data_IF_255073544257
#
_entry.id   IF_255073544257
#
_cell.length_a   1.000
_cell.length_b   1.000
_cell.length_c   1.000
_cell.angle_alpha   90.00
_cell.angle_beta   90.00
_cell.angle_gamma   90.00
#
_symmetry.space_group_name_H-M   'P 1'
#
loop_
_entity.id
_entity.type
_entity.pdbx_description
1 polymer ?
#
# COMPACT_ATOMS: atom_id res chain seq x y z
N UNK A 1 -21.79 -49.11 -23.00
CA UNK A 1 -20.41 -48.51 -21.49
C UNK A 1 -19.35 -48.48 -22.47
N UNK A 2 -19.43 -47.39 -22.88
CA UNK A 2 -18.27 -46.88 -23.86
C UNK A 2 -16.70 -46.80 -22.69
N UNK A 3 -15.95 -47.56 -22.48
CA UNK A 3 -14.87 -48.10 -21.86
C UNK A 3 -14.24 -46.23 -22.21
N UNK A 4 -13.99 -45.91 -21.34
CA UNK A 4 -12.97 -44.26 -21.02
C UNK A 4 -11.63 -45.47 -21.39
N UNK A 5 -11.45 -44.81 -21.68
CA UNK A 5 -9.95 -45.51 -22.76
C UNK A 5 -8.80 -45.68 -21.63
N UNK A 6 -8.53 -46.66 -21.18
CA UNK A 6 -7.27 -46.75 -19.71
C UNK A 6 -5.92 -45.70 -19.91
N UNK A 7 -5.73 -45.50 -20.82
CA UNK A 7 -4.68 -44.41 -21.66
C UNK A 7 -5.46 -43.23 -21.17
N UNK A 8 -5.98 -42.50 -21.78
CA UNK A 8 -6.73 -41.55 -21.60
C UNK A 8 -7.24 -41.21 -19.92
N UNK A 9 -7.67 -42.25 -18.93
CA UNK A 9 -7.91 -42.07 -18.01
C UNK A 9 -6.04 -41.61 -17.13
N UNK A 10 -5.50 -42.72 -17.46
CA UNK A 10 -4.30 -42.39 -16.72
C UNK A 10 -3.31 -41.04 -17.21
N UNK A 11 -3.50 -40.67 -18.35
CA UNK A 11 -3.00 -39.20 -18.93
C UNK A 11 -3.46 -38.17 -18.29
N UNK A 12 -4.62 -38.12 -18.37
CA UNK A 12 -5.97 -37.27 -17.23
C UNK A 12 -5.37 -37.35 -15.77
N UNK A 13 -4.82 -38.09 -15.02
CA UNK A 13 -4.53 -38.16 -13.50
C UNK A 13 -2.93 -37.33 -13.74
N UNK A 14 -2.12 -37.96 -14.51
CA UNK A 14 -0.57 -37.60 -14.85
C UNK A 14 -0.44 -36.04 -14.71
N UNK A 15 -1.92 -35.46 -15.77
CA UNK A 15 -2.14 -34.11 -15.48
C UNK A 15 -2.84 -33.48 -14.61
N UNK A 16 -3.69 -34.05 -13.94
CA UNK A 16 -3.91 -33.75 -12.44
C UNK A 16 -2.98 -33.50 -11.35
N UNK A 17 -2.06 -34.33 -11.36
CA UNK A 17 -0.98 -34.36 -10.59
C UNK A 17 -0.28 -33.09 -10.74
N UNK A 18 0.19 -32.87 -12.19
CA UNK A 18 0.36 -32.32 -12.31
C UNK A 18 0.43 -30.27 -12.37
N UNK A 19 -0.88 -30.51 -12.68
CA UNK A 19 -1.72 -29.16 -12.21
C UNK A 19 -1.28 -28.19 -11.23
N UNK A 20 -1.10 -26.93 -11.02
CA UNK A 20 -0.78 -26.58 -9.97
C UNK A 20 -2.21 -25.07 -10.00
N UNK A 21 -2.44 -24.83 -8.75
CA UNK A 21 -3.75 -24.00 -8.26
C UNK A 21 -2.99 -22.45 -9.28
N UNK A 22 -1.94 -21.93 -9.06
CA UNK A 22 -1.93 -20.63 -9.43
C UNK A 22 -0.84 -20.03 -10.84
N UNK A 23 -0.08 -21.55 -11.18
CA UNK A 23 0.29 -21.23 -12.40
C UNK A 23 0.47 -22.62 -13.15
N UNK A 24 0.80 -22.40 -14.15
CA UNK A 24 0.98 -23.25 -15.68
C UNK A 24 2.08 -23.50 -15.42
N UNK A 25 1.69 -25.15 -15.73
CA UNK A 25 3.35 -26.30 -16.04
C UNK A 25 3.52 -26.24 -17.15
N UNK A 26 4.94 -26.16 -17.43
CA UNK A 26 5.85 -27.01 -18.63
C UNK A 26 5.49 -28.34 -18.91
N UNK A 27 5.13 -29.11 -19.70
CA UNK A 27 5.15 -30.25 -19.95
C UNK A 27 5.57 -30.66 -21.23
N UNK A 28 6.94 -32.07 -21.04
CA UNK A 28 7.33 -32.73 -22.35
C UNK A 28 6.53 -33.68 -22.28
N UNK A 29 5.73 -34.02 -23.70
CA UNK A 29 4.44 -34.78 -24.25
C UNK A 29 5.68 -36.44 -24.31
N UNK A 30 6.58 -36.30 -24.28
CA UNK A 30 7.66 -37.64 -24.68
C UNK A 30 8.13 -38.25 -23.11
N UNK A 31 8.22 -37.55 -22.12
CA UNK A 31 8.50 -37.94 -21.06
C UNK A 31 7.03 -38.11 -20.22
N UNK A 32 6.10 -37.96 -20.52
CA UNK A 32 4.91 -38.75 -20.14
C UNK A 32 3.98 -39.72 -20.78
N UNK A 33 4.34 -39.49 -21.76
CA UNK A 33 4.38 -41.24 -23.05
C UNK A 33 5.22 -42.29 -22.32
N UNK A 34 6.33 -42.00 -21.88
CA UNK A 34 7.50 -42.88 -21.12
C UNK A 34 7.18 -43.19 -20.17
N UNK A 35 6.83 -42.40 -19.08
CA UNK A 35 5.97 -42.70 -18.12
C UNK A 35 5.10 -43.75 -17.80
N UNK A 36 3.86 -43.34 -18.82
CA UNK A 36 2.37 -44.37 -19.39
C UNK A 36 3.40 -45.57 -19.73
N UNK A 37 4.36 -45.54 -20.76
CA UNK A 37 4.75 -46.94 -21.05
C UNK A 37 5.56 -48.04 -20.24
N UNK A 38 6.16 -47.64 -19.19
CA UNK A 38 6.55 -47.98 -17.88
C UNK A 38 5.60 -48.70 -16.92
N UNK A 39 4.55 -48.34 -17.08
CA UNK A 39 3.54 -48.38 -15.93
C UNK A 39 2.21 -49.36 -17.13
N UNK A 40 2.63 -49.56 -18.18
CA UNK A 40 1.30 -50.60 -18.99
C UNK A 40 2.36 -51.39 -19.52
N UNK A 41 1.94 -52.85 -19.20
CA UNK A 41 2.73 -53.80 -19.69
C UNK A 41 2.26 -54.50 -21.42
N UNK A 42 0.84 -54.35 -21.65
CA UNK A 42 0.23 -53.92 -23.08
C UNK A 42 0.40 -52.68 -23.91
N UNK A 43 0.82 -51.55 -23.21
CA UNK A 43 0.86 -50.53 -24.30
C UNK A 43 1.02 -50.82 -25.54
N UNK A 44 2.21 -51.13 -26.51
CA UNK A 44 2.27 -51.56 -27.66
C UNK A 44 1.20 -52.67 -28.47
N UNK A 45 0.60 -53.69 -27.81
CA UNK A 45 -0.78 -54.45 -28.13
C UNK A 45 -1.89 -53.71 -28.23
N UNK A 46 -2.01 -52.82 -27.34
CA UNK A 46 -3.09 -51.99 -27.58
C UNK A 46 -3.23 -50.80 -28.42
N UNK A 47 -1.89 -50.73 -29.61
CA UNK A 47 -2.06 -49.29 -30.37
C UNK A 47 -2.05 -47.81 -29.68
N UNK A 48 -1.16 -47.86 -28.37
CA UNK A 48 -1.07 -47.42 -27.65
C UNK A 48 -0.55 -45.84 -28.03
N UNK A 49 0.34 -45.48 -28.65
CA UNK A 49 0.48 -44.34 -29.24
C UNK A 49 -0.33 -44.11 -30.13
N UNK A 50 -1.89 -44.58 -31.06
CA UNK A 50 -2.89 -44.01 -31.22
C UNK A 50 -3.69 -43.31 -30.20
N UNK A 51 -3.78 -44.01 -29.29
CA UNK A 51 -4.95 -44.12 -28.40
C UNK A 51 -4.18 -42.73 -27.13
N UNK A 52 -2.70 -42.77 -26.96
CA UNK A 52 -2.14 -41.59 -26.10
C UNK A 52 -2.42 -40.29 -27.19
N UNK A 53 -1.94 -40.36 -28.48
CA UNK A 53 -2.53 -39.50 -29.80
C UNK A 53 -3.88 -38.60 -29.19
N UNK A 54 -5.09 -39.48 -29.00
CA UNK A 54 -6.23 -38.91 -29.10
C UNK A 54 -6.56 -38.44 -27.68
N UNK A 55 -6.23 -38.54 -26.86
CA UNK A 55 -5.76 -38.65 -25.22
C UNK A 55 -5.47 -36.92 -25.40
N UNK A 56 -4.42 -37.02 -25.66
CA UNK A 56 -3.86 -35.30 -25.76
C UNK A 56 -4.60 -34.84 -26.53
N UNK A 57 -5.30 -34.88 -27.77
CA UNK A 57 -6.34 -34.18 -28.59
C UNK A 57 -7.48 -33.84 -27.53
N UNK A 58 -7.79 -34.96 -27.15
CA UNK A 58 -9.02 -34.75 -26.37
C UNK A 58 -8.44 -33.31 -24.96
N UNK A 59 -7.69 -33.59 -24.54
CA UNK A 59 -7.31 -32.64 -23.29
C UNK A 59 -6.70 -30.98 -23.89
N UNK A 60 -6.34 -31.20 -25.03
CA UNK A 60 -6.43 -30.47 -25.93
C UNK A 60 -7.75 -29.32 -26.35
N UNK A 61 -8.62 -30.17 -26.58
CA UNK A 61 -9.92 -29.38 -27.10
C UNK A 61 -10.42 -28.79 -25.66
N UNK A 62 -10.28 -29.85 -24.21
CA UNK A 62 -10.99 -29.38 -23.19
C UNK A 62 -10.25 -28.18 -22.41
N UNK A 63 -8.94 -27.99 -22.93
CA UNK A 63 -7.92 -26.83 -22.69
C UNK A 63 -7.28 -26.91 -21.46
N UNK A 64 -7.42 -28.32 -21.24
CA UNK A 64 -6.36 -28.57 -20.07
C UNK A 64 -4.66 -28.71 -20.84
N UNK A 65 -4.58 -28.86 -22.01
CA UNK A 65 -3.47 -28.71 -22.34
C UNK A 65 -2.94 -27.48 -23.65
N UNK A 66 -2.35 -26.72 -23.22
CA UNK A 66 -1.87 -25.86 -24.68
C UNK A 66 -0.97 -25.98 -25.15
N UNK A 67 -0.57 -26.48 -26.63
CA UNK A 67 0.44 -26.77 -27.00
C UNK A 67 1.57 -25.51 -27.10
N UNK A 68 3.08 -25.60 -27.32
CA UNK A 68 3.63 -24.66 -27.53
C UNK A 68 3.96 -24.49 -28.76
N UNK A 69 3.84 -23.18 -29.22
CA UNK A 69 3.87 -22.81 -30.68
C UNK A 69 5.39 -22.76 -30.92
N UNK A 70 6.44 -23.48 -30.87
CA UNK A 70 7.84 -24.12 -31.23
C UNK A 70 8.70 -24.24 -32.04
N UNK A 71 7.63 -24.64 -33.27
CA UNK A 71 8.17 -26.00 -33.79
C UNK A 71 8.75 -27.35 -33.82
N UNK A 72 8.59 -27.29 -32.67
CA UNK A 72 8.95 -28.82 -32.36
C UNK A 72 8.21 -29.74 -31.65
N UNK A 73 8.52 -31.08 -32.10
CA UNK A 73 7.30 -32.31 -32.56
C UNK A 73 7.77 -33.30 -31.81
N UNK A 74 7.07 -34.42 -31.12
CA UNK A 74 7.43 -35.23 -30.43
C UNK A 74 8.57 -36.92 -31.28
N UNK A 75 8.26 -36.63 -33.05
CA UNK A 75 9.02 -37.31 -33.64
C UNK A 75 8.16 -38.65 -33.90
N UNK A 76 7.09 -38.28 -34.14
CA UNK A 76 6.38 -39.80 -34.21
C UNK A 76 5.09 -39.22 -35.28
N UNK A 77 4.36 -40.48 -35.51
CA UNK A 77 3.30 -40.36 -36.93
C UNK A 77 1.97 -40.52 -36.02
N UNK A 78 1.04 -40.06 -35.91
CA UNK A 78 0.62 -38.77 -36.29
C UNK A 78 1.43 -37.77 -35.41
N UNK A 79 2.37 -36.90 -35.75
CA UNK A 79 2.44 -35.88 -34.72
C UNK A 79 2.26 -34.89 -33.77
N UNK A 80 2.68 -34.52 -32.55
CA UNK A 80 2.25 -33.96 -31.27
C UNK A 80 3.05 -32.98 -31.15
N UNK A 81 2.85 -31.59 -30.81
CA UNK A 81 3.72 -30.93 -30.81
C UNK A 81 4.73 -31.32 -29.03
N UNK A 82 6.00 -30.87 -29.05
CA UNK A 82 6.68 -31.67 -27.72
C UNK A 82 6.74 -31.02 -26.77
N UNK A 83 5.93 -29.73 -26.93
CA UNK A 83 5.63 -29.09 -24.94
C UNK A 83 4.45 -28.52 -25.53
N UNK A 84 3.85 -28.69 -23.80
CA UNK A 84 2.79 -28.42 -23.47
C UNK A 84 2.46 -27.18 -22.14
N UNK A 85 1.67 -26.54 -22.55
CA UNK A 85 1.49 -25.72 -21.00
C UNK A 85 0.29 -26.88 -20.67
N UNK A 86 0.22 -26.96 -19.34
CA UNK A 86 -0.76 -27.38 -18.64
C UNK A 86 -1.33 -26.52 -17.27
N UNK A 87 -2.39 -26.28 -18.18
CA UNK A 87 -3.77 -25.24 -17.65
C UNK A 87 -3.88 -25.12 -15.88
N UNK A 88 -4.15 -24.67 -15.04
CA UNK A 88 -4.39 -24.65 -13.83
C UNK A 88 -5.22 -25.43 -13.38
N UNK A 89 -5.51 -25.81 -11.98
CA UNK A 89 -6.36 -26.98 -11.36
C UNK A 89 -7.77 -25.80 -11.35
N UNK A 90 -8.85 -26.05 -12.00
CA UNK A 90 -9.97 -25.37 -12.35
C UNK A 90 -10.46 -25.87 -10.96
N UNK A 91 -10.77 -25.22 -9.90
CA UNK A 91 -11.33 -26.09 -8.74
C UNK A 91 -12.95 -25.31 -9.03
N UNK A 92 -13.86 -26.86 -8.57
CA UNK A 92 -15.11 -26.45 -9.39
C UNK A 92 -15.93 -25.03 -7.94
N UNK A 93 -16.48 -24.16 -8.19
CA UNK A 93 -17.28 -23.37 -7.51
C UNK A 93 -17.79 -23.96 -6.59
N UNK A 94 -17.56 -23.81 -5.05
CA UNK A 94 -17.68 -24.15 -4.03
C UNK A 94 -19.24 -23.42 -3.19
N UNK A 95 -19.24 -22.88 -3.63
CA UNK A 95 -20.82 -21.55 -3.39
C UNK A 95 -21.68 -21.70 -4.22
N UNK A 96 -23.01 -21.90 -3.53
CA UNK A 96 -24.35 -21.92 -4.50
C UNK A 96 -24.28 -20.57 -4.81
N UNK A 97 -24.68 -21.01 -6.68
CA UNK A 97 -25.24 -20.09 -7.31
C UNK A 97 -26.32 -18.72 -7.16
N UNK A 98 -27.59 -19.72 -6.08
CA UNK A 98 -28.23 -18.88 -6.08
C UNK A 98 -28.33 -18.25 -5.00
N UNK A 99 -27.72 -18.66 -4.06
CA UNK A 99 -27.02 -18.00 -2.69
C UNK A 99 -25.98 -16.49 -3.33
N UNK A 100 -25.36 -16.38 -3.78
CA UNK A 100 -24.51 -15.89 -4.68
C UNK A 100 -25.62 -14.31 -5.82
N UNK A 101 -26.62 -15.18 -6.37
CA UNK A 101 -27.69 -14.79 -6.66
C UNK A 101 -28.41 -12.96 -5.93
N UNK A 102 -28.62 -13.89 -4.83
CA UNK A 102 -29.43 -13.45 -3.79
C UNK A 102 -29.00 -12.03 -3.16
N UNK A 103 -27.32 -12.14 -3.47
CA UNK A 103 -26.62 -10.42 -2.70
C UNK A 103 -25.99 -9.93 -3.98
N UNK A 104 -26.22 -10.43 -5.08
CA UNK A 104 -25.76 -9.74 -6.54
C UNK A 104 -25.92 -8.23 -6.61
N UNK A 105 -27.01 -7.59 -5.86
CA UNK A 105 -27.61 -6.48 -5.91
C UNK A 105 -26.81 -5.31 -5.12
N UNK A 106 -26.22 -5.68 -4.23
CA UNK A 106 -24.76 -5.33 -3.10
C UNK A 106 -23.44 -5.39 -3.75
N UNK A 107 -23.45 -6.60 -4.06
CA UNK A 107 -21.84 -7.27 -4.03
C UNK A 107 -21.52 -7.55 -5.57
N UNK A 108 -20.15 -7.44 -5.62
CA UNK A 108 -19.54 -7.97 -6.76
C UNK A 108 -18.96 -9.33 -6.62
N UNK A 109 -19.11 -10.32 -7.38
CA UNK A 109 -18.86 -11.83 -7.40
C UNK A 109 -17.70 -12.28 -8.14
N UNK A 110 -17.54 -11.24 -9.24
CA UNK A 110 -16.64 -11.42 -10.34
C UNK A 110 -15.17 -11.90 -9.89
N UNK A 111 -15.09 -11.40 -8.88
CA UNK A 111 -13.74 -11.88 -7.99
C UNK A 111 -13.74 -13.74 -7.73
N UNK A 112 -14.49 -14.07 -7.35
CA UNK A 112 -14.59 -15.11 -6.49
C UNK A 112 -15.16 -16.03 -7.79
N UNK A 113 -15.22 -15.47 -8.66
CA UNK A 113 -16.16 -16.98 -9.68
C UNK A 113 -14.75 -16.82 -10.85
N UNK A 114 -14.02 -16.16 -10.82
CA UNK A 114 -12.53 -16.45 -11.44
C UNK A 114 -11.37 -17.18 -10.53
N UNK A 115 -12.02 -17.06 -9.32
CA UNK A 115 -11.14 -17.13 -7.86
C UNK A 115 -12.14 -18.05 -6.87
N UNK A 116 -12.25 -19.70 -7.29
CA UNK A 116 -12.91 -20.47 -7.00
C UNK A 116 -12.30 -20.66 -5.51
N UNK A 117 -10.77 -20.79 -5.17
CA UNK A 117 -10.37 -20.97 -4.07
C UNK A 117 -10.02 -20.06 -2.96
N UNK A 118 -11.07 -18.50 -3.02
CA UNK A 118 -11.56 -18.20 -1.86
C UNK A 118 -12.73 -18.25 -1.58
N UNK A 119 -13.77 -19.39 -2.02
CA UNK A 119 -14.67 -19.40 -1.84
C UNK A 119 -15.09 -20.10 -0.52
N UNK A 120 -14.18 -19.80 -0.06
CA UNK A 120 -14.42 -20.50 1.34
C UNK A 120 -15.57 -20.60 3.00
N UNK A 121 -16.07 -21.49 3.68
CA UNK A 121 -16.44 -20.68 4.27
C UNK A 121 -16.79 -19.42 4.95
N UNK A 122 -15.42 -19.37 5.45
CA UNK A 122 -14.64 -17.94 6.44
C UNK A 122 -14.90 -17.12 5.95
N UNK A 123 -14.87 -17.01 4.21
CA UNK A 123 -15.06 -15.58 3.60
C UNK A 123 -16.34 -15.34 3.11
N UNK A 124 -17.18 -16.48 3.05
CA UNK A 124 -18.79 -16.20 2.88
C UNK A 124 -19.78 -15.74 4.00
N UNK A 125 -19.04 -16.00 5.59
CA UNK A 125 -19.56 -15.54 6.77
C UNK A 125 -19.01 -14.45 6.73
N UNK A 126 -17.78 -13.96 6.14
CA UNK A 126 -17.47 -12.27 5.90
C UNK A 126 -18.76 -10.99 5.37
N UNK A 127 -18.93 -12.01 4.18
CA UNK A 127 -19.78 -11.47 3.46
C UNK A 127 -21.10 -11.12 3.93
N UNK A 128 -21.54 -12.29 4.47
CA UNK A 128 -22.70 -12.23 5.33
C UNK A 128 -22.72 -10.94 6.40
N UNK A 129 -21.58 -10.87 7.32
CA UNK A 129 -21.78 -10.11 8.06
C UNK A 129 -21.77 -8.52 7.27
N UNK A 130 -20.61 -8.05 6.49
CA UNK A 130 -21.09 -7.13 5.47
C UNK A 130 -22.60 -7.02 5.20
N UNK A 131 -22.90 -7.62 4.60
CA UNK A 131 -24.60 -7.61 4.31
C UNK A 131 -25.63 -7.16 5.10
N UNK A 132 -25.38 -7.78 6.47
CA UNK A 132 -26.50 -7.94 7.98
C UNK A 132 -26.33 -6.55 7.82
N UNK A 133 -25.30 -6.01 7.95
CA UNK A 133 -24.43 -4.52 7.96
C UNK A 133 -25.36 -3.66 7.29
N UNK A 134 -24.99 -3.80 6.27
CA UNK A 134 -25.77 -3.04 5.31
C UNK A 134 -27.29 -2.45 4.93
N UNK A 135 -28.06 -3.86 5.54
CA UNK A 135 -29.56 -4.00 6.03
C UNK A 135 -29.39 -3.00 6.97
N UNK A 136 -29.15 -2.40 7.80
CA UNK A 136 -29.57 -1.37 8.99
C UNK A 136 -28.21 -0.19 8.82
N UNK A 137 -27.77 -0.27 7.77
CA UNK A 137 -26.53 1.15 7.58
C UNK A 137 -26.82 2.47 8.05
N UNK A 138 -28.21 2.46 7.59
CA UNK A 138 -29.15 3.95 8.15
C UNK A 138 -29.31 4.25 9.47
N UNK A 139 -29.32 3.05 9.87
CA UNK A 139 -29.53 3.51 11.29
C UNK A 139 -28.13 3.58 12.32
N UNK A 140 -26.81 3.44 11.55
CA UNK A 140 -25.85 3.29 12.23
C UNK A 140 -24.62 4.62 12.02
N UNK A 141 -23.78 4.72 13.12
CA UNK A 141 -22.69 5.89 12.78
C UNK A 141 -22.02 5.89 12.28
N UNK A 142 -21.20 7.07 11.81
CA UNK A 142 -19.61 6.60 11.51
C UNK A 142 -19.02 7.00 12.57
N UNK A 143 -17.90 5.83 11.97
CA UNK A 143 -17.09 5.64 13.35
C UNK A 143 -15.49 4.55 12.82
N UNK A 144 -14.20 4.56 13.77
CA UNK A 144 -13.27 4.16 13.59
C UNK A 144 -12.96 3.09 12.15
N UNK A 145 -12.04 3.11 10.94
CA UNK A 145 -11.75 1.56 10.55
C UNK A 145 -11.73 0.31 11.53
N UNK A 146 -11.37 1.10 12.77
CA UNK A 146 -11.10 -0.09 13.74
C UNK A 146 -12.08 -0.76 14.20
N UNK A 147 -13.25 0.01 14.34
CA UNK A 147 -14.09 -0.62 15.84
C UNK A 147 -15.11 -1.00 14.24
N UNK A 148 -15.42 -0.33 13.06
CA UNK A 148 -15.95 -1.36 12.18
C UNK A 148 -15.21 -2.82 12.46
N UNK A 149 -14.44 -2.30 12.05
CA UNK A 149 -13.20 -4.06 11.31
C UNK A 149 -13.75 -4.93 12.44
N UNK A 150 -13.67 -4.24 14.10
CA UNK A 150 -14.01 -5.23 14.87
C UNK A 150 -15.31 -5.79 14.73
N UNK A 151 -16.53 -4.65 14.56
CA UNK A 151 -17.84 -5.13 14.87
C UNK A 151 -18.41 -6.04 13.55
N UNK A 152 -17.39 -6.19 12.51
CA UNK A 152 -17.64 -6.94 10.88
C UNK A 152 -16.68 -8.46 10.78
N UNK A 153 -15.92 -8.01 11.20
CA UNK A 153 -14.89 -8.97 11.28
C UNK A 153 -14.31 -9.75 12.39
N UNK A 154 -14.21 -9.20 13.88
CA UNK A 154 -14.00 -9.88 14.85
C UNK A 154 -12.94 -9.12 15.56
N UNK A 155 -12.33 -8.73 14.56
CA UNK A 155 -10.55 -8.00 14.83
C UNK A 155 -10.27 -6.58 13.96
N UNK A 156 -10.12 -5.66 15.22
CA UNK A 156 -9.64 -4.11 14.61
C UNK A 156 -9.03 -4.37 13.62
N UNK A 157 -8.28 -5.02 13.69
CA UNK A 157 -6.92 -5.02 12.57
C UNK A 157 -7.49 -5.84 11.37
N UNK A 158 -8.25 -6.86 11.03
CA UNK A 158 -8.82 -7.23 9.83
C UNK A 158 -8.41 -7.04 8.61
N UNK A 159 -8.87 -5.30 8.70
CA UNK A 159 -9.01 -4.53 7.06
C UNK A 159 -7.72 -3.86 6.92
N UNK A 160 -7.10 -3.23 7.85
CA UNK A 160 -5.84 -2.87 8.12
C UNK A 160 -4.26 -3.33 8.00
N UNK A 161 -4.10 -4.33 8.83
CA UNK A 161 -2.95 -5.43 8.31
C UNK A 161 -2.90 -6.28 7.86
N UNK A 162 -2.36 -6.37 6.41
CA UNK A 162 -2.30 -7.17 5.53
C UNK A 162 -1.23 -8.26 5.43
N UNK A 163 -0.53 -7.87 6.64
CA UNK A 163 0.31 -9.31 6.85
C UNK A 163 0.15 -10.27 7.99
N UNK A 164 -0.74 -9.85 9.06
CA UNK A 164 -1.14 -10.38 9.86
C UNK A 164 -2.48 -11.09 9.70
N UNK A 165 -3.39 -10.31 8.65
CA UNK A 165 -5.12 -10.70 8.04
C UNK A 165 -4.29 -10.80 6.57
N UNK A 166 -3.64 -11.87 5.61
CA UNK A 166 -3.56 -11.82 4.09
C UNK A 166 -5.17 -11.95 3.66
N UNK A 167 -6.03 -12.53 4.42
CA UNK A 167 -7.45 -12.67 3.62
C UNK A 167 -8.26 -11.06 4.03
N UNK A 168 -7.45 -10.38 4.71
CA UNK A 168 -8.61 -8.91 5.01
C UNK A 168 -8.15 -7.61 3.88
N UNK A 169 -6.46 -7.92 3.49
CA UNK A 169 -6.35 -7.46 2.41
C UNK A 169 -6.72 -7.49 1.07
N UNK A 170 -8.05 -6.53 0.80
CA UNK A 170 -8.45 -5.88 -0.37
C UNK A 170 -9.81 -6.34 -0.07
N UNK A 171 -10.29 -7.04 0.66
CA UNK A 171 -11.60 -7.91 1.08
C UNK A 171 -12.53 -7.06 0.50
N UNK A 172 -13.13 -5.69 0.73
CA UNK A 172 -13.98 -5.01 0.36
C UNK A 172 -13.55 -4.71 -1.27
N UNK A 173 -12.57 -4.48 -1.55
CA UNK A 173 -12.40 -4.51 -3.26
C UNK A 173 -12.93 -5.76 -4.00
N UNK A 174 -12.76 -6.80 -3.38
CA UNK A 174 -13.22 -7.84 -3.76
C UNK A 174 -14.58 -7.91 -3.93
N UNK A 175 -15.43 -7.99 -2.95
CA UNK A 175 -16.81 -7.97 -2.52
C UNK A 175 -17.46 -6.59 -3.46
N UNK A 176 -16.73 -5.35 -4.00
CA UNK A 176 -16.94 -4.25 -4.59
C UNK A 176 -17.92 -3.53 -3.96
N UNK A 177 -17.49 -3.00 -2.22
CA UNK A 177 -18.04 -1.82 -1.15
C UNK A 177 -16.81 -1.33 -0.71
N UNK A 178 -16.87 0.28 -0.56
CA UNK A 178 -16.32 1.11 -0.01
C UNK A 178 -16.44 1.18 1.43
N UNK A 179 -15.30 2.14 2.34
CA UNK A 179 -15.20 2.35 3.69
C UNK A 179 -16.82 3.16 3.83
N UNK A 180 -17.27 4.30 2.79
CA UNK A 180 -18.15 4.97 2.86
C UNK A 180 -19.48 4.26 3.15
N UNK A 181 -19.95 3.22 2.39
CA UNK A 181 -21.43 2.31 2.57
C UNK A 181 -20.84 1.71 3.83
N UNK A 182 -19.82 1.39 4.50
CA UNK A 182 -19.50 1.11 5.89
C UNK A 182 -19.52 2.08 7.22
N UNK A 183 -20.18 3.55 6.64
CA UNK A 183 -19.62 4.09 8.08
C UNK A 183 -18.52 4.23 8.40
N UNK A 184 -16.72 4.13 7.50
CA UNK A 184 -16.26 3.56 8.46
C UNK A 184 -15.34 5.43 8.06
N UNK A 185 -14.83 5.66 8.80
CA UNK A 185 -13.92 6.55 9.07
C UNK A 185 -12.35 6.67 9.42
N UNK A 186 -11.72 7.25 8.78
CA UNK A 186 -9.74 6.68 9.01
C UNK A 186 -9.62 7.89 9.83
N UNK A 187 -9.56 7.75 11.28
CA UNK A 187 -9.39 8.50 12.11
C UNK A 187 -7.76 8.35 12.26
N UNK A 188 -6.69 9.36 11.80
CA UNK A 188 -5.45 9.61 11.60
C UNK A 188 -4.99 9.52 13.36
N UNK A 189 -3.82 9.38 13.89
CA UNK A 189 -2.78 9.71 15.11
C UNK A 189 -3.21 11.16 15.42
N UNK A 190 -4.18 12.10 16.28
CA UNK A 190 -4.00 13.05 16.93
C UNK A 190 -2.47 14.00 16.96
N UNK A 191 -1.63 14.65 16.63
CA UNK A 191 -0.56 15.20 17.26
C UNK A 191 -0.39 15.83 18.60
N UNK A 192 0.94 16.21 18.85
CA UNK A 192 1.17 16.77 20.26
C UNK A 192 1.77 18.39 19.69
N UNK A 193 0.78 19.07 20.57
CA UNK A 193 1.14 20.04 20.85
C UNK A 193 1.19 20.99 21.69
N UNK A 194 1.50 22.26 21.98
CA UNK A 194 2.24 23.28 23.35
C UNK A 194 1.12 24.76 23.20
N UNK A 195 0.10 25.10 23.79
CA UNK A 195 -0.22 26.17 23.41
C UNK A 195 0.16 27.16 24.54
N UNK A 196 0.56 28.22 24.11
CA UNK A 196 0.92 29.55 24.91
C UNK A 196 0.24 30.04 26.23
N UNK A 197 1.14 29.41 27.33
CA UNK A 197 0.03 30.14 28.37
C UNK A 197 -0.62 31.61 28.25
N UNK A 198 -2.05 31.64 29.04
CA UNK A 198 -2.66 32.92 29.19
C UNK A 198 -3.22 32.95 27.24
N UNK A 199 -2.85 32.45 26.41
CA UNK A 199 -3.72 32.09 25.15
C UNK A 199 -5.23 31.46 25.39
N UNK A 200 -6.47 32.07 24.48
CA UNK A 200 -7.71 31.16 24.68
C UNK A 200 -7.29 30.48 23.18
N UNK A 201 -7.80 29.66 22.78
CA UNK A 201 -8.08 29.09 21.30
C UNK A 201 -8.81 29.65 20.21
N UNK A 202 -9.80 30.45 20.72
CA UNK A 202 -9.92 31.48 19.81
C UNK A 202 -8.86 32.67 19.33
N UNK A 203 -7.85 32.96 20.31
CA UNK A 203 -7.38 34.07 19.72
C UNK A 203 -5.71 33.57 18.96
N UNK A 204 -5.47 32.19 18.91
CA UNK A 204 -4.09 31.54 18.32
C UNK A 204 -4.46 32.09 16.37
N UNK A 205 -3.39 32.71 16.39
CA UNK A 205 -3.14 33.19 14.78
C UNK A 205 -1.94 32.74 14.11
N UNK A 206 -1.12 32.59 15.00
CA UNK A 206 0.46 31.81 14.40
C UNK A 206 0.98 30.14 15.32
N UNK A 207 1.23 29.60 14.21
CA UNK A 207 1.35 28.46 14.51
C UNK A 207 2.58 27.74 13.64
N UNK A 208 3.40 27.21 14.89
CA UNK A 208 5.01 26.90 14.54
C UNK A 208 4.71 25.31 14.46
N UNK A 209 5.09 24.55 13.28
CA UNK A 209 5.67 23.35 13.05
C UNK A 209 6.49 22.28 13.31
N UNK A 210 7.05 21.75 14.05
CA UNK A 210 7.98 21.34 14.69
C UNK A 210 8.72 20.34 14.20
N UNK A 211 9.74 19.63 13.21
CA UNK A 211 9.92 18.35 13.03
C UNK A 211 10.19 17.19 14.40
N UNK A 212 11.26 17.99 14.62
CA UNK A 212 11.98 16.89 16.00
C UNK A 212 11.29 17.44 16.89
N UNK A 213 11.39 16.50 17.97
CA UNK A 213 11.27 16.17 19.62
C UNK A 213 12.35 17.00 20.20
N UNK A 214 13.34 17.39 19.81
CA UNK A 214 14.66 17.56 20.37
C UNK A 214 14.02 19.73 20.28
N UNK A 215 13.60 19.63 19.26
CA UNK A 215 13.75 21.05 18.83
C UNK A 215 12.37 22.05 19.14
N UNK A 216 11.41 20.90 19.41
CA UNK A 216 10.51 21.31 20.08
C UNK A 216 10.23 22.08 21.33
N UNK A 217 11.10 20.89 22.12
CA UNK A 217 11.31 21.39 23.59
C UNK A 217 12.37 22.74 23.68
N UNK A 218 13.33 23.05 23.08
CA UNK A 218 13.60 24.08 22.60
C UNK A 218 12.77 25.44 22.28
N UNK A 219 12.13 24.83 21.29
CA UNK A 219 11.02 26.19 21.32
C UNK A 219 9.99 26.55 22.06
N UNK A 220 9.49 25.65 23.08
CA UNK A 220 8.78 26.00 23.85
C UNK A 220 9.61 26.79 24.82
N UNK A 221 10.74 26.76 25.49
CA UNK A 221 11.78 27.24 26.45
C UNK A 221 11.81 28.75 25.73
N UNK A 222 11.93 28.96 24.49
CA UNK A 222 12.38 29.81 23.57
C UNK A 222 11.07 31.07 23.45
N UNK A 223 9.76 30.11 23.75
CA UNK A 223 8.60 31.10 23.20
C UNK A 223 8.26 32.05 24.75
N UNK A 224 8.54 31.00 25.86
CA UNK A 224 8.60 31.33 27.05
C UNK A 224 9.20 32.05 28.29
N UNK A 225 10.58 32.41 27.30
CA UNK A 225 11.20 33.46 27.13
C UNK A 225 10.98 34.49 26.23
N UNK A 226 10.61 34.75 25.46
CA UNK A 226 9.89 35.59 24.70
C UNK A 226 10.75 35.94 23.97
N UNK A 227 12.11 34.65 23.26
CA UNK A 227 13.28 34.79 22.22
C UNK A 227 12.58 34.34 21.31
N UNK A 228 11.91 33.29 20.92
CA UNK A 228 11.55 32.19 19.44
C UNK A 228 10.87 33.46 18.52
N UNK A 229 11.70 32.99 17.27
CA UNK A 229 10.87 34.41 15.79
C UNK A 229 9.87 33.74 15.69
N UNK A 230 8.67 34.59 14.77
CA UNK A 230 7.80 34.14 14.75
C UNK A 230 6.11 34.37 16.10
N UNK A 231 6.94 34.61 17.43
CA UNK A 231 5.75 34.36 18.12
C UNK A 231 4.79 33.69 18.25
N UNK A 232 4.45 31.96 17.70
CA UNK A 232 3.63 31.35 17.73
C UNK A 232 2.77 31.67 18.51
N UNK A 233 1.50 31.51 18.97
CA UNK A 233 0.49 31.23 20.01
C UNK A 233 0.63 29.60 20.34
N UNK A 234 1.03 28.95 18.99
CA UNK A 234 0.53 27.11 18.99
C UNK A 234 1.64 26.10 18.79
N UNK A 235 2.40 25.87 19.30
CA UNK A 235 3.42 24.84 18.68
C UNK A 235 2.88 23.40 18.38
N UNK A 236 3.52 23.11 17.66
CA UNK A 236 3.12 21.32 16.87
C UNK A 236 4.47 20.47 16.72
N UNK A 237 4.30 19.43 17.21
CA UNK A 237 5.35 18.26 16.97
C UNK A 237 4.59 17.55 15.61
N UNK A 238 5.43 17.82 15.24
CA UNK A 238 5.19 17.01 13.35
C UNK A 238 5.63 15.99 13.22
N UNK A 239 6.92 15.17 14.11
CA UNK A 239 7.09 13.58 13.94
C UNK A 239 7.15 12.96 12.78
N UNK A 240 8.12 14.06 11.85
CA UNK A 240 8.56 13.45 10.39
C UNK A 240 7.33 13.63 9.74
N UNK A 241 6.83 12.72 8.96
CA UNK A 241 5.91 12.31 7.87
C UNK A 241 4.71 12.21 8.62
N UNK A 242 4.44 12.08 9.98
CA UNK A 242 2.97 12.16 10.18
C UNK A 242 2.70 12.89 10.24
N UNK A 243 2.90 14.52 10.33
CA UNK A 243 2.51 15.87 10.36
C UNK A 243 1.32 15.60 9.11
N UNK A 244 1.80 14.57 7.66
CA UNK A 244 1.01 15.24 6.66
C UNK A 244 -0.73 14.48 6.86
N UNK A 245 -0.40 13.67 7.74
CA UNK A 245 -2.01 12.82 8.11
C UNK A 245 -2.26 13.32 9.63
N UNK A 246 -1.36 13.67 10.52
CA UNK A 246 -2.43 14.27 11.46
C UNK A 246 -2.87 15.53 11.65
N UNK A 247 -2.11 16.37 10.62
CA UNK A 247 -2.93 18.27 10.75
C UNK A 247 -4.26 18.27 10.14
N UNK A 248 -4.65 17.07 9.83
CA UNK A 248 -6.09 17.25 9.61
C UNK A 248 -6.75 17.23 10.99
N UNK A 249 -6.50 17.30 12.33
CA UNK A 249 -6.64 17.29 13.70
C UNK A 249 -6.89 18.45 13.96
N UNK A 250 -6.34 19.49 12.70
CA UNK A 250 -6.22 20.73 13.58
C UNK A 250 -7.47 21.13 13.69
N UNK A 251 -7.92 21.00 12.49
CA UNK A 251 -9.55 21.34 12.40
C UNK A 251 -10.49 20.96 13.02
N UNK A 252 -10.43 19.62 14.03
CA UNK A 252 -11.11 19.85 14.72
C UNK A 252 -10.83 19.69 16.12
N UNK A 253 -9.79 19.89 16.57
CA UNK A 253 -9.35 20.95 17.83
C UNK A 253 -9.64 22.56 17.65
N UNK A 254 -9.27 23.01 16.87
CA UNK A 254 -8.86 24.60 17.23
C UNK A 254 -10.32 25.01 16.37
N UNK A 255 -11.35 26.31 16.23
CA UNK A 255 -12.16 26.86 15.35
C UNK A 255 -11.92 27.27 14.27
N UNK A 256 -13.02 27.29 13.00
CA UNK A 256 -12.60 28.17 11.98
C UNK A 256 -11.81 29.41 12.13
N UNK A 257 -10.82 29.77 11.71
CA UNK A 257 -9.93 31.35 11.65
C UNK A 257 -8.68 30.81 10.48
N UNK A 258 -8.25 32.33 10.02
CA UNK A 258 -6.69 32.53 9.56
C UNK A 258 -5.61 32.53 10.59
N UNK A 259 -5.19 30.99 9.97
CA UNK A 259 -3.81 30.55 10.82
C UNK A 259 -2.81 31.14 10.15
N UNK A 260 -1.76 31.35 10.21
CA UNK A 260 -0.36 31.57 9.72
C UNK A 260 0.26 30.02 10.09
N UNK A 261 0.59 29.28 9.45
CA UNK A 261 1.41 28.16 9.81
C UNK A 261 2.85 28.45 9.14
N UNK A 262 3.49 28.11 9.97
CA UNK A 262 5.62 27.84 9.79
C UNK A 262 5.95 26.59 9.87
N UNK A 263 6.57 26.22 9.24
CA UNK A 263 7.32 25.10 9.37
C UNK A 263 8.91 25.22 9.55
N UNK A 264 9.50 24.25 10.36
CA UNK A 264 10.53 24.06 10.84
C UNK A 264 10.54 22.44 10.74
N UNK A 265 11.61 22.06 9.87
CA UNK A 265 12.24 20.72 9.61
C UNK A 265 13.68 20.88 9.30
N UNK A 266 14.49 19.12 9.59
CA UNK A 266 15.80 19.34 9.07
C UNK A 266 15.99 19.88 7.51
N UNK A 267 17.25 20.54 7.33
CA UNK A 267 17.66 21.00 5.90
C UNK A 267 18.26 19.66 5.20
N UNK A 268 17.10 18.72 5.14
CA UNK A 268 17.83 17.68 4.37
C UNK A 268 16.63 17.13 3.04
N UNK A 269 16.57 16.52 2.07
CA UNK A 269 16.00 15.40 1.02
C UNK A 269 14.52 15.33 2.07
N UNK A 270 14.04 14.90 3.19
CA UNK A 270 13.30 14.29 3.58
C UNK A 270 12.51 15.87 4.46
N UNK A 271 13.13 16.47 5.03
CA UNK A 271 12.30 17.88 5.56
C UNK A 271 11.75 18.90 4.19
N UNK A 272 12.44 18.54 3.46
CA UNK A 272 12.00 19.45 1.78
C UNK A 272 10.45 18.75 1.46
N UNK A 273 10.51 17.39 1.45
CA UNK A 273 9.38 16.87 1.14
C UNK A 273 8.32 16.64 1.57
N UNK A 274 8.67 16.73 3.06
CA UNK A 274 7.89 16.84 3.98
C UNK A 274 6.66 18.51 4.13
N UNK A 275 7.62 19.17 3.76
CA UNK A 275 7.02 20.47 4.28
C UNK A 275 6.23 20.66 2.51
N UNK A 276 6.31 20.25 1.58
CA UNK A 276 6.29 20.42 0.16
C UNK A 276 4.36 19.56 -0.24
N UNK A 277 4.66 18.77 0.41
CA UNK A 277 3.24 17.21 0.39
C UNK A 277 2.12 18.18 1.40
N UNK A 278 2.60 19.14 2.96
CA UNK A 278 2.07 19.24 3.47
C UNK A 278 1.32 20.71 2.64
N UNK A 279 1.89 21.45 2.34
CA UNK A 279 1.08 22.98 1.51
C UNK A 279 0.44 22.26 0.04
N UNK A 280 0.82 21.00 -0.46
CA UNK A 280 0.14 20.42 -1.60
C UNK A 280 -1.53 20.21 -1.10
N UNK A 281 -1.19 19.17 0.18
CA UNK A 281 -2.60 18.59 1.02
C UNK A 281 -2.80 19.88 1.36
N UNK A 282 -2.79 20.59 1.79
CA UNK A 282 -3.87 21.80 2.75
C UNK A 282 -3.35 23.28 2.09
N UNK A 283 -4.12 23.16 0.78
CA UNK A 283 -3.27 24.63 -0.33
C UNK A 283 -4.00 25.70 0.56
N UNK A 284 -5.64 25.31 0.86
CA UNK A 284 -6.53 26.42 1.34
C UNK A 284 -5.35 27.14 2.87
N UNK A 285 -4.64 26.18 3.42
CA UNK A 285 -4.06 26.72 4.84
C UNK A 285 -2.39 27.57 4.47
N UNK A 286 -2.33 28.82 4.70
CA UNK A 286 -1.30 29.67 5.12
C UNK A 286 0.08 29.11 5.36
N UNK A 287 0.24 27.91 5.45
CA UNK A 287 1.30 27.07 5.23
C UNK A 287 3.00 27.68 4.59
N UNK A 288 4.42 28.02 5.76
CA UNK A 288 5.34 28.85 4.57
C UNK A 288 6.25 27.99 5.73
N UNK A 289 7.66 27.88 4.58
CA UNK A 289 8.64 27.58 5.99
C UNK A 289 9.04 28.74 6.48
N UNK A 290 9.75 28.59 7.84
CA UNK A 290 9.98 28.97 8.92
C UNK A 290 11.61 29.83 8.69
N UNK A 291 11.65 30.77 7.07
CA UNK A 291 12.84 31.18 6.67
C UNK A 291 13.55 31.50 7.89
N UNK A 292 13.32 32.70 8.98
CA UNK A 292 13.90 33.06 10.18
C UNK A 292 14.82 31.77 10.97
N UNK A 293 13.91 31.12 10.88
CA UNK A 293 14.49 28.93 11.81
C UNK A 293 15.95 28.94 10.69
N UNK A 294 15.36 28.24 9.50
CA UNK A 294 16.09 27.86 8.51
C UNK A 294 17.42 28.80 8.88
N UNK A 295 17.36 30.33 8.57
CA UNK A 295 18.72 31.08 8.12
C UNK A 295 19.41 30.52 9.16
N UNK A 296 19.00 30.80 10.68
CA UNK A 296 19.74 30.01 11.82
C UNK A 296 20.53 28.96 11.64
N UNK A 297 19.83 28.15 11.10
CA UNK A 297 20.20 26.79 10.53
C UNK A 297 21.50 26.62 10.12
N UNK A 298 21.49 27.66 8.48
CA UNK A 298 22.44 28.15 7.64
C UNK A 298 23.74 28.56 8.30
N UNK A 299 23.65 29.50 9.34
CA UNK A 299 24.36 29.89 10.14
C UNK A 299 25.67 29.15 10.97
N UNK A 300 24.62 27.37 11.08
CA UNK A 300 25.67 26.52 12.17
C UNK A 300 26.01 25.51 10.87
N UNK A 301 26.55 26.02 9.58
CA UNK A 301 26.82 25.24 8.71
C UNK A 301 28.26 24.10 9.07
N UNK A 302 28.80 24.23 9.87
CA UNK A 302 30.09 23.76 11.05
C UNK A 302 29.76 22.25 11.65
N UNK A 303 28.50 22.17 11.51
CA UNK A 303 27.63 21.24 12.71
C UNK A 303 26.68 20.26 11.47
N UNK A 304 27.06 20.45 9.86
CA UNK A 304 26.20 19.67 8.79
C UNK A 304 27.04 18.26 8.93
N UNK A 305 26.01 17.25 8.63
CA UNK A 305 25.90 15.56 8.58
C UNK A 305 25.93 15.19 7.12
N UNK A 306 26.23 13.77 7.27
CA UNK A 306 25.66 12.63 6.29
C UNK A 306 24.13 12.72 6.17
N UNK A 307 23.79 13.16 5.06
CA UNK A 307 22.36 12.64 4.73
C UNK A 307 22.25 11.29 4.44
N UNK A 308 20.93 10.36 4.65
CA UNK A 308 21.43 9.06 4.70
C UNK A 308 21.15 9.11 2.85
N UNK A 309 22.00 8.27 2.90
CA UNK A 309 21.95 7.63 0.90
C UNK A 309 20.34 7.36 0.33
N UNK A 310 20.42 7.65 -0.98
CA UNK A 310 19.32 7.26 -1.81
C UNK A 310 18.32 7.89 -1.79
N UNK A 311 17.93 8.86 -1.01
CA UNK A 311 16.88 10.18 -1.16
C UNK A 311 17.01 11.06 -2.26
N UNK A 312 18.22 11.13 -2.27
CA UNK A 312 18.60 12.15 -3.62
C UNK A 312 18.59 11.68 -5.41
N UNK A 313 18.30 10.87 -5.12
CA UNK A 313 18.38 10.41 -6.89
C UNK A 313 16.71 10.06 -7.26
N UNK A 314 15.44 10.46 -6.81
CA UNK A 314 14.16 10.03 -6.98
C UNK A 314 13.69 11.53 -7.88
N UNK A 315 13.36 11.60 -8.52
CA UNK A 315 12.93 12.35 -9.71
C UNK A 315 11.65 13.69 -8.59
N UNK A 316 10.84 12.99 -7.60
CA UNK A 316 10.21 13.40 -7.07
C UNK A 316 10.81 14.36 -5.94
N UNK A 317 12.05 13.69 -5.48
CA UNK A 317 13.17 14.58 -4.58
C UNK A 317 13.58 15.88 -5.07
N UNK A 318 13.82 15.42 -6.60
CA UNK A 318 14.35 16.87 -7.35
C UNK A 318 13.09 18.07 -7.23
N UNK A 319 12.13 17.68 -7.24
CA UNK A 319 10.88 18.70 -7.36
C UNK A 319 10.87 19.35 -6.56
N UNK A 320 10.32 18.41 -5.04
CA UNK A 320 10.55 18.84 -3.61
C UNK A 320 11.64 19.93 -3.30
N UNK A 321 12.75 19.93 -3.67
CA UNK A 321 13.99 20.51 -3.39
C UNK A 321 13.71 22.09 -3.98
N UNK A 322 13.67 21.95 -5.49
CA UNK A 322 13.67 23.21 -6.47
C UNK A 322 12.40 23.72 -5.94
N UNK A 323 11.29 23.38 -5.49
CA UNK A 323 9.99 24.08 -4.84
C UNK A 323 9.95 24.70 -3.54
N UNK A 324 10.98 24.13 -2.69
CA UNK A 324 11.65 24.02 -1.19
C UNK A 324 13.00 25.44 -1.40
N UNK A 325 13.41 25.63 -2.53
CA UNK A 325 14.85 26.01 -2.76
C UNK A 325 14.24 27.58 -2.70
N UNK A 326 13.48 27.78 -3.59
CA UNK A 326 12.34 29.38 -4.24
C UNK A 326 12.07 29.78 -3.38
N UNK A 327 11.98 29.53 -1.63
CA UNK A 327 11.68 30.24 -1.05
C UNK A 327 12.69 30.80 -0.47
N UNK A 328 13.99 30.41 -0.64
CA UNK A 328 15.39 31.45 0.28
C UNK A 328 16.31 32.59 -1.32
N UNK A 329 17.06 33.46 -0.63
CA UNK A 329 17.61 34.21 -1.23
C UNK A 329 18.42 33.32 -2.49
N UNK A 330 19.19 34.04 -3.70
CA UNK A 330 20.00 33.26 -3.96
C UNK A 330 21.44 32.97 -3.92
N UNK A 331 21.87 33.62 -2.68
CA UNK A 331 22.75 33.42 -1.99
C UNK A 331 22.60 31.99 -1.01
N UNK A 332 21.50 32.02 -0.36
CA UNK A 332 21.16 30.72 0.34
C UNK A 332 20.68 29.97 -0.35
N UNK A 333 20.10 29.78 -1.65
CA UNK A 333 20.01 28.50 -2.28
C UNK A 333 21.27 27.92 -3.27
N UNK A 334 22.26 28.89 -3.30
CA UNK A 334 23.75 28.56 -3.32
C UNK A 334 24.20 27.86 -2.62
N UNK A 335 24.19 28.15 -1.25
CA UNK A 335 24.45 27.16 -0.14
C UNK A 335 23.88 26.24 0.07
N UNK A 336 22.24 26.03 -0.19
CA UNK A 336 21.77 24.67 0.07
C UNK A 336 21.35 23.53 -1.21
N UNK A 337 21.91 24.11 -2.00
CA UNK A 337 22.72 23.47 -3.59
C UNK A 337 24.32 22.89 -3.28
N UNK A 338 25.25 23.56 -2.29
CA UNK A 338 26.17 23.01 -1.80
C UNK A 338 25.76 21.71 -1.41
N UNK A 339 25.44 22.11 -0.54
CA UNK A 339 25.07 21.23 0.69
C UNK A 339 24.56 19.75 0.12
N UNK A 340 23.36 20.07 -0.54
CA UNK A 340 22.37 18.91 -1.97
C UNK A 340 23.45 18.27 -2.21
N UNK A 341 24.79 18.48 -3.14
CA UNK A 341 25.83 18.40 -4.38
C UNK A 341 26.50 17.27 -3.47
N UNK A 342 27.13 17.87 -2.05
CA UNK A 342 27.60 17.04 -1.34
C UNK A 342 26.88 16.02 -0.82
N UNK A 343 26.05 15.49 -0.48
CA UNK A 343 25.05 14.88 -0.07
C UNK A 343 24.91 15.33 1.99
N UNK A 344 24.77 16.19 2.30
CA UNK A 344 25.10 16.59 3.42
C UNK A 344 23.90 17.35 4.08
N UNK A 345 23.10 17.61 5.22
CA UNK A 345 21.97 17.96 6.10
C UNK A 345 22.63 18.25 7.24
N UNK A 346 21.94 19.40 7.54
CA UNK A 346 21.85 20.38 8.49
C UNK A 346 20.75 19.88 9.24
N UNK A 347 21.29 19.24 11.00
CA UNK A 347 20.02 18.45 11.54
C UNK A 347 19.95 19.97 12.27
N UNK A 348 18.12 19.92 12.90
CA UNK A 348 17.03 20.56 13.53
C UNK A 348 18.23 21.43 15.02
N UNK A 349 18.61 19.79 15.24
CA UNK A 349 19.24 20.10 16.66
C UNK A 349 20.57 20.96 16.85
N UNK A 350 21.21 21.20 16.03
CA UNK A 350 22.00 22.67 15.70
C UNK A 350 21.50 23.51 16.21
N UNK A 351 20.13 24.32 16.32
CA UNK A 351 19.37 24.83 17.34
C UNK A 351 19.18 24.66 18.67
N UNK A 352 19.83 24.91 19.60
CA UNK A 352 19.82 24.96 20.92
C UNK A 352 19.43 25.96 21.50
N UNK A 353 19.48 26.03 23.04
CA UNK A 353 18.99 27.62 23.58
C UNK A 353 20.41 28.41 23.65
N UNK A 354 21.42 27.71 23.57
CA UNK A 354 22.98 28.60 23.60
C UNK A 354 23.26 28.80 22.04
N UNK A 355 23.07 28.43 21.18
CA UNK A 355 23.05 28.84 19.71
C UNK A 355 21.89 29.84 19.91
N UNK A 356 20.47 30.01 19.83
CA UNK A 356 19.68 30.81 20.00
C UNK A 356 20.43 32.33 20.50
N UNK A 357 20.44 32.57 21.86
CA UNK A 357 20.76 33.67 22.21
C UNK A 357 22.32 34.43 21.27
N UNK A 358 22.71 33.89 19.96
CA UNK A 358 23.85 34.37 19.56
C UNK A 358 23.09 35.34 18.80
N UNK A 359 21.83 35.23 18.28
CA UNK A 359 20.94 36.06 17.20
C UNK A 359 19.96 36.91 18.02
N UNK A 360 20.38 37.06 19.66
CA UNK A 360 19.36 37.94 19.99
C UNK A 360 20.14 39.34 20.47
#
# INVERSE_FOLDING_TARGET
MTTIDIIEARVRGFISDIQHPSQKKKLNINDLEFQLRKLMDDYFEMDGYSLFFNAIQTLQGEGLLIPILNNQYNGKTPSLALYYWVNIKSQAAKWDRLEMMKLSDQFDFSYYERHPEWQTLEEWNRIQNVYSFIQCCHQRECVSVEERSLELFGHEKFLLDGEQFPDGKGFLMRIGITEEQLKMVNYGEPFVFWLKQGKAIHEIQRVLIVENLSFFHTSVQLVESGQLDYEPDLLIYGEGSKIERSFSFFFRMFPKGNYLFYYAGDLDAAGYGILIRLMEKYPDCCIQPALKIYRKMLECLEQKNDQKLGQTRLAQTLSYRDAFFQWFTEEEQALLMELWKENKRIPQEVLTIETWRRWM
#
